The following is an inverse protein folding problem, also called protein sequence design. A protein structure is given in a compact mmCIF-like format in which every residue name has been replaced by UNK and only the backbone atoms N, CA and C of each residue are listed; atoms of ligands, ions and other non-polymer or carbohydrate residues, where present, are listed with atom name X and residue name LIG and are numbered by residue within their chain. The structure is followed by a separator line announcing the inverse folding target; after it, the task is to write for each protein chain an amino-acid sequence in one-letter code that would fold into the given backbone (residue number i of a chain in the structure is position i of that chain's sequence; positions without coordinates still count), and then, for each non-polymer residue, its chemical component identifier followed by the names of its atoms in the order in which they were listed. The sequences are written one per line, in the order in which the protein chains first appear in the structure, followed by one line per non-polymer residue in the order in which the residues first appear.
data_IF_811063006455
#
_entry.id   IF_811063006455
#
_cell.length_a   1.000
_cell.length_b   1.000
_cell.length_c   1.000
_cell.angle_alpha   90.00
_cell.angle_beta   90.00
_cell.angle_gamma   90.00
#
_symmetry.space_group_name_H-M   'P 1'
#
loop_
_entity.id
_entity.type
_entity.pdbx_description
1 polymer ?
#
# COMPACT_ATOMS: atom_id res chain seq x y z
N UNK A 1 44.29 40.54 -9.14
CA UNK A 1 42.54 40.81 -9.28
C UNK A 1 42.57 39.47 -9.14
N UNK A 2 41.55 38.94 -7.85
CA UNK A 2 41.27 37.69 -8.35
C UNK A 2 39.79 37.30 -8.70
N UNK A 3 39.78 36.81 -9.63
CA UNK A 3 38.24 36.78 -10.05
C UNK A 3 37.27 35.92 -9.14
N UNK A 4 35.82 36.67 -8.16
CA UNK A 4 35.35 36.19 -6.83
C UNK A 4 34.59 35.49 -7.93
N UNK A 5 34.37 34.09 -8.36
CA UNK A 5 33.41 33.85 -9.62
C UNK A 5 32.06 33.29 -8.48
N UNK A 6 31.47 34.31 -9.00
CA UNK A 6 29.62 34.61 -8.15
C UNK A 6 29.05 33.21 -8.50
N UNK A 7 29.26 32.15 -7.37
CA UNK A 7 28.45 31.17 -7.69
C UNK A 7 27.37 31.37 -7.91
N UNK A 8 26.36 30.63 -9.10
CA UNK A 8 25.32 31.06 -9.39
C UNK A 8 23.89 30.06 -8.20
N UNK A 9 23.13 30.48 -7.72
CA UNK A 9 22.16 30.11 -7.14
C UNK A 9 21.67 28.72 -6.78
N UNK A 10 21.75 28.53 -8.00
CA UNK A 10 21.63 26.54 -8.28
C UNK A 10 22.57 26.21 -7.50
N UNK A 11 24.11 26.34 -7.44
CA UNK A 11 25.36 26.33 -6.70
C UNK A 11 25.42 26.10 -5.72
N UNK A 12 24.59 27.24 -5.43
CA UNK A 12 24.74 27.41 -3.42
C UNK A 12 23.41 26.48 -2.64
N UNK A 13 22.26 26.39 -3.89
CA UNK A 13 21.11 25.48 -3.41
C UNK A 13 21.52 24.09 -3.18
N UNK A 14 22.00 23.71 -4.06
CA UNK A 14 22.78 22.40 -4.31
C UNK A 14 23.85 22.01 -3.20
N UNK A 15 24.83 22.82 -3.06
CA UNK A 15 26.01 22.71 -1.33
C UNK A 15 25.38 22.79 -0.14
N UNK A 16 23.80 23.50 -0.25
CA UNK A 16 23.40 23.61 1.14
C UNK A 16 22.29 22.02 1.12
N UNK A 17 22.07 21.46 0.49
CA UNK A 17 21.08 20.46 0.17
C UNK A 17 21.73 19.51 0.79
N UNK A 18 23.32 19.13 0.01
CA UNK A 18 24.42 18.36 0.23
C UNK A 18 25.23 18.75 1.82
N UNK A 19 25.09 19.70 2.40
CA UNK A 19 25.59 20.14 3.91
C UNK A 19 24.79 19.10 4.49
N UNK A 20 23.47 19.40 4.52
CA UNK A 20 21.83 19.01 4.96
C UNK A 20 22.04 17.66 5.43
N UNK A 21 22.21 17.05 3.87
CA UNK A 21 22.09 15.91 4.13
C UNK A 21 23.33 14.90 4.90
N UNK A 22 24.72 15.51 4.82
CA UNK A 22 25.57 15.20 5.47
C UNK A 22 25.48 15.25 6.99
N UNK A 23 24.60 16.03 7.43
CA UNK A 23 24.21 16.36 8.77
C UNK A 23 23.21 15.71 9.42
N UNK A 24 22.11 15.46 8.44
CA UNK A 24 20.90 14.54 8.56
C UNK A 24 21.11 12.97 9.01
N UNK A 25 22.31 12.25 8.10
CA UNK A 25 23.22 11.32 7.99
C UNK A 25 23.78 10.86 9.44
N UNK A 26 24.70 12.13 10.02
CA UNK A 26 25.45 12.02 10.78
C UNK A 26 24.46 12.04 12.42
N UNK A 27 23.28 12.53 12.17
CA UNK A 27 22.65 12.47 13.25
C UNK A 27 21.93 11.38 13.66
N UNK A 28 21.48 10.97 12.49
CA UNK A 28 21.19 9.31 12.24
C UNK A 28 21.91 8.46 13.10
N UNK A 29 23.35 8.14 12.33
CA UNK A 29 24.10 7.02 13.32
C UNK A 29 25.08 7.26 14.49
N UNK A 30 24.32 9.02 15.21
CA UNK A 30 24.10 9.03 16.25
C UNK A 30 23.18 9.15 17.48
N UNK A 31 21.91 9.15 16.78
CA UNK A 31 20.62 8.66 17.32
C UNK A 31 19.80 7.63 17.21
N UNK A 32 19.83 7.17 16.66
CA UNK A 32 19.61 5.48 16.08
C UNK A 32 20.34 4.43 15.89
N UNK A 33 21.25 3.89 16.57
CA UNK A 33 22.32 2.76 15.69
C UNK A 33 21.47 1.98 14.58
N UNK A 34 22.37 1.57 13.76
CA UNK A 34 22.24 0.92 12.26
C UNK A 34 21.24 -0.05 12.55
N UNK A 35 20.71 -0.52 13.55
CA UNK A 35 20.39 -1.72 13.93
C UNK A 35 19.28 -2.23 14.22
N UNK A 36 18.64 -0.45 14.50
CA UNK A 36 17.23 -1.08 15.50
C UNK A 36 15.79 -0.72 14.06
N UNK A 37 15.76 -1.74 13.25
CA UNK A 37 14.80 -2.64 12.69
C UNK A 37 13.58 -2.66 12.83
N UNK A 38 12.25 -1.82 12.24
CA UNK A 38 11.01 -2.15 12.58
C UNK A 38 10.78 -3.50 12.76
N UNK A 39 9.95 -3.98 13.72
CA UNK A 39 9.59 -5.49 14.01
C UNK A 39 8.28 -5.76 14.33
N UNK A 40 7.73 -6.29 13.84
CA UNK A 40 5.84 -6.45 13.95
C UNK A 40 5.96 -7.24 15.37
N UNK A 41 4.98 -7.06 16.28
CA UNK A 41 4.64 -7.88 17.45
C UNK A 41 4.55 -9.19 16.91
N UNK A 42 4.44 -9.96 18.21
CA UNK A 42 3.56 -11.54 18.10
C UNK A 42 2.66 -11.31 17.95
N UNK A 43 1.53 -12.44 17.57
CA UNK A 43 0.76 -12.62 17.78
C UNK A 43 0.03 -13.76 19.00
N UNK A 44 -0.69 -13.74 19.70
CA UNK A 44 -1.31 -14.95 20.49
C UNK A 44 -1.54 -15.99 20.57
N UNK A 45 -1.65 -17.21 20.38
CA UNK A 45 -1.85 -18.37 20.25
C UNK A 45 -3.27 -18.37 19.31
N UNK A 46 -4.23 -17.24 19.85
CA UNK A 46 -6.06 -17.40 19.86
C UNK A 46 -5.96 -16.42 18.16
N UNK A 47 -4.53 -15.57 18.61
CA UNK A 47 -4.55 -14.55 17.32
C UNK A 47 -4.22 -15.38 16.49
N UNK A 48 -3.42 -15.85 16.36
CA UNK A 48 -2.51 -16.59 15.13
C UNK A 48 -3.63 -17.92 14.60
N UNK A 49 -4.43 -18.35 15.52
CA UNK A 49 -5.68 -19.93 15.30
C UNK A 49 -6.66 -18.90 14.70
N UNK A 50 -6.76 -17.83 15.16
CA UNK A 50 -7.80 -16.76 14.00
C UNK A 50 -7.93 -16.60 12.53
N UNK A 51 -6.27 -16.43 12.71
CA UNK A 51 -5.52 -15.82 10.77
C UNK A 51 -5.78 -17.20 9.85
N UNK A 52 -5.34 -17.62 10.82
CA UNK A 52 -5.28 -19.59 10.07
C UNK A 52 -6.50 -20.22 9.98
N UNK A 53 -7.50 -19.78 10.26
CA UNK A 53 -9.24 -20.52 10.52
C UNK A 53 -9.15 -21.59 11.33
N UNK A 54 -8.30 -22.09 12.08
CA UNK A 54 -8.38 -23.06 12.96
C UNK A 54 -8.51 -22.85 14.57
N UNK A 55 -9.01 -24.11 15.18
CA UNK A 55 -9.25 -23.80 17.14
C UNK A 55 -7.90 -23.63 17.64
N UNK A 56 -7.31 -22.24 18.34
CA UNK A 56 -6.51 -22.36 19.27
C UNK A 56 -5.67 -24.11 20.11
N UNK A 57 -7.17 -25.26 20.14
CA UNK A 57 -6.71 -26.50 20.51
C UNK A 57 -5.84 -27.03 19.89
N UNK A 58 -6.26 -27.03 18.88
CA UNK A 58 -5.68 -27.68 17.54
C UNK A 58 -3.77 -27.28 17.48
N UNK A 59 -3.72 -25.72 17.38
CA UNK A 59 -2.64 -25.21 16.95
C UNK A 59 -1.71 -25.48 18.51
N UNK A 60 -1.96 -25.36 19.71
CA UNK A 60 -1.67 -25.73 20.39
C UNK A 60 -0.96 -27.59 20.45
N UNK A 61 -2.29 -28.43 20.04
CA UNK A 61 -1.71 -29.90 19.87
C UNK A 61 -0.71 -30.24 19.29
N UNK A 62 -0.95 -29.20 18.00
CA UNK A 62 0.13 -29.20 17.18
C UNK A 62 1.55 -28.75 17.25
N UNK A 63 1.62 -27.84 17.76
CA UNK A 63 2.65 -27.46 18.74
C UNK A 63 3.34 -28.34 19.82
N UNK A 64 2.81 -29.13 20.24
CA UNK A 64 3.19 -30.38 21.68
C UNK A 64 3.37 -31.47 20.77
N UNK A 65 3.09 -31.90 19.44
CA UNK A 65 3.12 -32.93 19.04
C UNK A 65 4.64 -32.37 18.38
N UNK A 66 5.41 -31.72 18.63
CA UNK A 66 6.14 -30.90 17.74
C UNK A 66 6.32 -30.56 16.03
N UNK A 67 4.88 -30.42 15.52
CA UNK A 67 4.64 -30.27 14.15
C UNK A 67 4.73 -28.86 14.12
N UNK A 68 5.13 -28.25 12.60
CA UNK A 68 5.06 -26.98 11.78
C UNK A 68 6.20 -26.25 13.07
N UNK A 69 6.51 -25.04 12.45
CA UNK A 69 6.93 -23.42 13.43
C UNK A 69 6.49 -24.02 15.08
N UNK A 70 7.58 -24.01 15.75
CA UNK A 70 7.44 -23.77 17.22
C UNK A 70 7.35 -22.05 17.76
N UNK A 71 6.28 -21.85 18.63
CA UNK A 71 5.84 -20.48 19.38
C UNK A 71 7.14 -20.27 20.06
N UNK A 72 6.95 -18.77 20.22
CA UNK A 72 7.69 -18.28 21.33
C UNK A 72 7.14 -18.63 22.76
N UNK A 73 7.54 -19.46 23.73
CA UNK A 73 7.16 -19.18 24.75
C UNK A 73 7.42 -18.48 26.08
N UNK A 74 6.66 -17.50 26.47
CA UNK A 74 6.98 -16.82 27.37
C UNK A 74 6.95 -17.33 28.74
N UNK A 75 7.62 -16.92 29.77
CA UNK A 75 7.67 -17.40 31.46
C UNK A 75 6.58 -17.60 31.71
N UNK A 76 5.36 -17.23 31.58
CA UNK A 76 4.19 -17.45 31.99
C UNK A 76 3.64 -18.51 31.06
N UNK A 77 4.26 -19.33 30.50
CA UNK A 77 3.90 -20.51 29.96
C UNK A 77 2.87 -20.11 28.67
N UNK A 78 2.97 -18.92 28.49
CA UNK A 78 2.02 -17.88 27.18
C UNK A 78 2.59 -18.48 25.95
N UNK A 79 1.67 -18.86 24.89
CA UNK A 79 2.30 -19.13 23.18
C UNK A 79 2.17 -18.15 22.88
N UNK A 80 3.48 -17.60 21.91
CA UNK A 80 3.18 -16.35 20.77
C UNK A 80 4.00 -16.66 19.45
N UNK A 81 3.09 -16.30 18.28
CA UNK A 81 3.53 -16.32 16.63
C UNK A 81 3.78 -15.28 16.27
N UNK A 82 5.53 -15.61 15.73
CA UNK A 82 5.70 -14.34 14.57
C UNK A 82 4.63 -14.24 13.08
N UNK A 83 4.69 -13.67 12.59
CA UNK A 83 3.88 -13.48 11.11
C UNK A 83 4.38 -14.51 10.35
N UNK A 84 5.32 -14.41 10.29
CA UNK A 84 6.46 -15.52 10.17
C UNK A 84 6.16 -17.28 10.11
N UNK A 85 6.16 -17.54 10.76
CA UNK A 85 5.52 -18.62 11.79
C UNK A 85 4.43 -18.66 11.45
N UNK A 86 3.43 -17.85 11.30
CA UNK A 86 1.65 -17.99 11.17
C UNK A 86 1.66 -18.53 9.39
N UNK A 87 2.16 -17.97 9.01
CA UNK A 87 2.43 -18.57 7.47
C UNK A 87 3.34 -19.89 7.31
N UNK A 88 4.50 -19.66 7.62
CA UNK A 88 4.57 -21.30 7.61
C UNK A 88 3.88 -22.00 8.38
N UNK A 89 3.01 -21.96 8.95
CA UNK A 89 1.68 -22.48 9.53
C UNK A 89 0.61 -23.35 8.29
N UNK A 90 0.57 -22.34 7.79
CA UNK A 90 -0.64 -22.11 6.71
C UNK A 90 -0.02 -23.08 5.75
N UNK A 91 0.95 -22.62 5.30
CA UNK A 91 1.79 -23.51 4.57
C UNK A 91 1.60 -25.10 4.65
N UNK A 92 2.36 -25.53 5.89
CA UNK A 92 2.27 -27.02 6.43
C UNK A 92 0.59 -27.37 6.59
N UNK A 93 -0.45 -26.21 6.70
CA UNK A 93 -1.80 -26.98 6.73
C UNK A 93 -2.17 -27.44 5.59
N UNK A 94 -1.59 -26.33 4.91
CA UNK A 94 -2.25 -26.82 3.22
C UNK A 94 -1.58 -28.05 2.30
N UNK A 95 -0.26 -28.15 3.04
CA UNK A 95 -0.11 -29.83 2.52
C UNK A 95 -0.45 -30.48 3.37
N UNK A 96 -0.50 -30.40 4.24
CA UNK A 96 -1.39 -31.55 5.55
C UNK A 96 -3.22 -31.87 4.80
N UNK A 97 -3.79 -30.74 4.04
CA UNK A 97 -5.11 -30.86 3.71
C UNK A 97 -5.12 -30.37 2.62
N UNK A 98 -5.24 -31.25 1.35
CA UNK A 98 -5.03 -30.94 0.47
C UNK A 98 -6.36 -30.01 -0.51
N UNK A 99 -7.44 -30.69 0.27
CA UNK A 99 -8.64 -30.63 -0.56
C UNK A 99 -9.25 -28.90 -0.20
N UNK A 100 -8.41 -28.43 1.36
CA UNK A 100 -8.76 -27.14 1.87
C UNK A 100 -7.54 -26.39 1.48
N UNK A 101 -6.78 -26.72 1.10
CA UNK A 101 -4.97 -26.10 0.81
C UNK A 101 -5.64 -24.21 0.30
N UNK A 102 -6.52 -23.47 -0.20
CA UNK A 102 -7.13 -22.25 -0.14
C UNK A 102 -7.94 -21.41 1.25
N UNK A 103 -7.98 -22.34 2.03
CA UNK A 103 -8.36 -22.07 3.08
C UNK A 103 -7.36 -21.37 3.83
N UNK A 104 -6.07 -21.84 4.09
CA UNK A 104 -5.06 -21.99 4.61
C UNK A 104 -3.81 -20.61 3.60
N UNK A 105 -3.72 -21.02 2.46
CA UNK A 105 -3.33 -20.25 1.76
C UNK A 105 -3.90 -19.67 0.32
N UNK A 106 -4.47 -18.71 0.19
CA UNK A 106 -5.37 -18.02 -0.47
C UNK A 106 -4.90 -17.37 -2.05
N UNK A 107 -3.70 -17.87 -2.03
CA UNK A 107 -2.70 -17.50 -3.29
C UNK A 107 -3.95 -17.75 -4.46
N UNK A 108 -3.12 -16.96 -5.63
CA UNK A 108 -3.89 -17.10 -6.96
C UNK A 108 -3.94 -18.22 -7.71
N UNK A 109 -4.98 -18.84 -8.08
CA UNK A 109 -4.98 -19.54 -8.97
C UNK A 109 -4.29 -20.04 -10.38
N UNK A 110 -3.93 -20.66 -11.00
CA UNK A 110 -3.61 -21.11 -12.28
C UNK A 110 -4.76 -20.48 -13.20
N UNK A 111 -5.03 -19.11 -13.78
CA UNK A 111 -5.85 -18.52 -14.64
C UNK A 111 -6.43 -17.05 -13.81
N UNK A 112 -6.24 -17.50 -12.45
CA UNK A 112 -6.48 -15.65 -12.02
C UNK A 112 -5.37 -14.77 -12.34
N UNK A 113 -5.92 -13.91 -12.97
CA UNK A 113 -4.79 -12.14 -12.86
C UNK A 113 -4.43 -11.98 -11.68
N UNK A 114 -3.26 -11.29 -11.97
CA UNK A 114 -3.14 -10.18 -10.94
C UNK A 114 -4.34 -9.14 -10.63
N UNK A 115 -4.13 -9.13 -9.34
CA UNK A 115 -5.01 -7.70 -8.76
C UNK A 115 -4.15 -6.54 -8.66
N UNK A 116 -4.18 -5.39 -9.27
CA UNK A 116 -3.80 -4.39 -8.71
C UNK A 116 -4.56 -3.70 -8.34
N UNK A 117 -4.68 -3.13 -7.06
CA UNK A 117 -5.84 -2.48 -6.51
C UNK A 117 -4.91 -0.46 -6.42
N UNK A 118 -4.81 0.59 -7.22
CA UNK A 118 -4.83 1.86 -6.85
C UNK A 118 -5.85 2.64 -6.06
N UNK A 119 -4.84 3.02 -5.27
CA UNK A 119 -5.83 4.00 -4.42
C UNK A 119 -5.53 5.15 -4.54
N UNK A 120 -6.74 5.83 -4.69
CA UNK A 120 -6.45 7.31 -5.35
C UNK A 120 -7.24 8.38 -4.95
N UNK A 121 -7.02 9.81 -4.82
CA UNK A 121 -8.25 10.84 -4.51
C UNK A 121 -7.01 12.27 -4.70
N UNK A 122 -7.21 13.59 -5.12
CA UNK A 122 -7.28 14.44 -5.63
C UNK A 122 -7.03 15.67 -4.26
N UNK A 123 -7.49 15.07 -3.66
CA UNK A 123 -6.86 16.29 -2.09
C UNK A 123 -5.98 15.46 -1.30
N UNK A 124 -5.06 16.43 -0.21
CA UNK A 124 -4.06 16.38 0.92
C UNK A 124 -5.11 15.50 1.49
N UNK A 125 -4.65 14.81 2.57
CA UNK A 125 -5.29 14.57 3.99
C UNK A 125 -6.74 13.51 3.74
N UNK A 126 -6.95 13.36 2.38
CA UNK A 126 -8.25 12.03 2.25
C UNK A 126 -7.39 10.82 2.63
N UNK A 127 -7.06 9.99 3.51
CA UNK A 127 -6.50 8.82 4.06
C UNK A 127 -5.76 7.60 2.96
N UNK A 128 -5.41 8.57 1.88
CA UNK A 128 -4.81 7.78 0.92
C UNK A 128 -4.30 6.75 1.31
N UNK A 129 -2.31 7.00 1.73
CA UNK A 129 -1.88 6.09 2.03
C UNK A 129 -1.97 5.20 3.25
N UNK A 130 -2.91 5.90 4.44
CA UNK A 130 -3.33 4.95 5.32
C UNK A 130 -4.30 3.90 4.78
N UNK A 131 -5.27 4.09 4.17
CA UNK A 131 -6.07 3.20 3.46
C UNK A 131 -5.00 2.16 2.62
N UNK A 132 -4.49 2.79 2.26
CA UNK A 132 -3.25 1.56 1.07
C UNK A 132 -2.66 0.95 2.12
N UNK A 133 -1.88 1.65 3.00
CA UNK A 133 -1.10 0.53 4.41
C UNK A 133 -2.23 -0.59 4.97
N UNK A 134 -3.34 0.03 5.52
CA UNK A 134 -3.86 -1.20 6.19
C UNK A 134 -4.63 -1.78 5.25
N UNK A 135 -5.07 -1.31 4.01
CA UNK A 135 -5.23 -2.88 3.12
C UNK A 135 -4.46 -3.63 2.84
N UNK A 136 -3.14 -3.08 2.77
CA UNK A 136 -2.06 -4.44 2.19
C UNK A 136 -1.61 -5.00 3.47
N UNK A 137 -1.13 -4.51 4.52
CA UNK A 137 -1.15 -5.21 5.65
C UNK A 137 -2.56 -6.03 6.13
N UNK A 138 -3.49 -5.76 5.81
CA UNK A 138 -4.94 -7.03 6.14
C UNK A 138 -4.90 -7.99 5.33
N UNK A 139 -4.30 -7.71 3.82
CA UNK A 139 -4.16 -8.93 3.27
C UNK A 139 -3.26 -9.62 3.34
N UNK A 140 -2.06 -8.90 3.99
CA UNK A 140 -0.99 -9.86 4.18
C UNK A 140 -1.42 -10.88 5.51
N UNK A 141 -1.54 -10.29 6.31
CA UNK A 141 -2.39 -11.17 7.65
C UNK A 141 -3.27 -11.83 6.95
N UNK A 142 -4.22 -11.77 5.98
CA UNK A 142 -5.12 -12.51 5.50
C UNK A 142 -4.34 -13.91 4.88
N UNK A 143 -2.89 -13.72 4.51
CA UNK A 143 -1.87 -14.83 3.83
C UNK A 143 -1.53 -14.72 2.97
N UNK A 144 -1.96 -13.54 2.34
CA UNK A 144 -1.51 -13.36 0.54
C UNK A 144 -0.36 -12.75 0.70
N UNK A 145 0.30 -13.14 -0.46
CA UNK A 145 1.43 -12.28 -1.01
C UNK A 145 1.20 -10.93 -1.69
N UNK A 146 1.56 -10.00 -1.03
CA UNK A 146 1.05 -8.48 -1.22
C UNK A 146 2.46 -7.48 -1.43
N UNK A 147 2.30 -6.68 -3.00
CA UNK A 147 3.06 -5.75 -3.30
C UNK A 147 2.64 -4.53 -2.75
N UNK A 148 3.44 -3.93 -1.80
CA UNK A 148 2.58 -2.41 -1.96
C UNK A 148 3.88 -1.15 -2.64
N UNK A 149 3.20 -0.74 -4.09
CA UNK A 149 4.02 0.62 -4.45
C UNK A 149 3.35 2.07 -3.64
N UNK A 150 4.96 2.39 -3.32
CA UNK A 150 4.37 3.80 -3.27
C UNK A 150 4.82 5.23 -4.27
N UNK A 151 3.78 5.74 -4.58
CA UNK A 151 4.24 6.48 -5.84
C UNK A 151 3.92 8.07 -5.55
N UNK A 152 3.91 8.23 -4.41
CA UNK A 152 4.22 9.56 -3.49
C UNK A 152 5.51 9.99 -3.09
N UNK A 153 5.86 11.22 -4.42
CA UNK A 153 7.51 11.71 -3.81
C UNK A 153 7.56 12.21 -2.69
N UNK A 154 6.43 12.09 -1.26
CA UNK A 154 6.86 12.33 0.19
C UNK A 154 7.01 10.48 0.88
N UNK A 155 6.65 10.06 -0.33
CA UNK A 155 6.88 8.37 0.37
C UNK A 155 6.45 7.84 1.73
N UNK A 156 5.03 8.22 1.84
CA UNK A 156 4.98 8.25 3.45
C UNK A 156 4.63 6.74 4.03
N UNK A 157 3.98 6.17 2.54
CA UNK A 157 4.02 4.42 2.86
C UNK A 157 5.17 4.19 2.93
N UNK A 158 5.76 4.36 2.03
CA UNK A 158 7.68 3.81 2.36
C UNK A 158 8.18 3.99 4.24
N UNK A 159 8.03 4.89 4.25
CA UNK A 159 8.54 5.67 5.62
C UNK A 159 7.49 4.73 6.83
N UNK A 160 6.58 4.19 6.54
CA UNK A 160 5.81 3.57 7.53
C UNK A 160 6.12 2.35 7.68
N UNK A 161 6.50 1.86 6.31
CA UNK A 161 6.30 0.62 5.95
C UNK A 161 8.01 0.25 6.25
N UNK A 162 8.72 0.99 7.26
CA UNK A 162 10.32 1.19 7.75
C UNK A 162 11.60 1.10 6.89
N UNK A 163 10.98 1.38 5.41
CA UNK A 163 12.29 2.44 4.51
C UNK A 163 11.74 4.05 4.37
N UNK A 164 13.33 4.45 4.89
CA UNK A 164 13.55 5.72 5.15
C UNK A 164 13.85 6.28 3.86
N UNK A 165 13.34 6.98 2.99
CA UNK A 165 14.23 6.96 1.50
C UNK A 165 15.23 8.04 1.48
N UNK A 166 15.53 8.60 2.19
CA UNK A 166 16.81 9.35 2.28
C UNK A 166 17.80 8.78 2.54
N UNK A 167 17.68 8.01 3.23
CA UNK A 167 18.96 7.14 3.61
C UNK A 167 19.17 6.17 2.88
N UNK A 168 18.12 5.14 2.53
CA UNK A 168 18.28 3.57 2.84
C UNK A 168 17.97 3.24 0.79
N UNK A 169 17.63 4.45 -0.01
CA UNK A 169 17.47 4.38 -1.47
C UNK A 169 18.69 5.03 -1.75
N UNK A 170 19.05 4.27 -3.20
CA UNK A 170 19.81 5.07 -4.06
C UNK A 170 18.91 5.47 -5.13
N UNK A 171 19.95 5.92 -6.84
CA UNK A 171 19.37 6.40 -7.74
C UNK A 171 18.87 4.54 -8.50
N UNK A 172 17.77 5.00 -8.82
CA UNK A 172 16.86 3.95 -9.56
C UNK A 172 16.06 3.18 -8.47
N UNK A 173 16.45 3.08 -7.32
CA UNK A 173 15.61 2.34 -6.60
C UNK A 173 14.28 2.70 -6.08
N UNK A 174 13.32 3.06 -6.93
CA UNK A 174 12.11 3.72 -6.87
C UNK A 174 11.52 3.32 -8.06
N UNK A 175 10.01 3.20 -8.05
CA UNK A 175 9.50 2.54 -9.69
C UNK A 175 10.35 3.60 -10.48
N UNK A 176 10.39 4.68 -10.77
CA UNK A 176 10.82 5.66 -11.59
C UNK A 176 12.16 4.43 -12.65
N UNK A 177 12.46 3.71 -11.29
CA UNK A 177 13.99 3.12 -12.22
C UNK A 177 13.47 1.81 -13.17
N UNK A 178 12.40 1.21 -12.70
CA UNK A 178 11.60 0.23 -13.59
C UNK A 178 11.02 0.99 -15.21
N UNK A 179 10.47 2.14 -15.39
CA UNK A 179 9.89 2.92 -16.03
C UNK A 179 10.45 4.22 -16.93
N UNK A 180 11.61 4.14 -16.44
CA UNK A 180 12.16 5.58 -17.07
C UNK A 180 13.03 5.20 -18.43
N UNK A 181 13.05 5.78 -19.42
CA UNK A 181 12.90 5.89 -20.57
C UNK A 181 14.47 5.48 -21.33
N UNK A 182 15.62 6.11 -20.55
CA UNK A 182 16.72 5.89 -20.73
C UNK A 182 17.23 4.23 -20.45
N UNK A 183 18.54 3.96 -20.61
CA UNK A 183 19.37 2.87 -20.25
C UNK A 183 19.93 2.18 -19.01
N UNK A 184 19.46 3.41 -18.04
CA UNK A 184 19.72 2.85 -16.72
C UNK A 184 17.93 2.36 -16.17
N UNK A 185 17.17 1.66 -16.79
CA UNK A 185 16.39 1.03 -16.67
C UNK A 185 16.54 -0.65 -15.79
N UNK A 186 15.76 -0.70 -14.80
CA UNK A 186 15.86 -1.60 -13.26
C UNK A 186 15.29 -2.87 -14.36
N UNK A 187 14.75 -4.32 -13.97
CA UNK A 187 14.14 -5.05 -13.54
C UNK A 187 12.88 -4.61 -12.40
N UNK A 188 12.07 -4.69 -12.29
CA UNK A 188 10.97 -4.32 -11.06
C UNK A 188 11.59 -5.12 -10.29
N UNK A 189 12.03 -6.40 -9.74
CA UNK A 189 12.46 -7.34 -9.10
C UNK A 189 13.92 -6.75 -8.48
N UNK A 190 14.72 -6.46 -8.91
CA UNK A 190 16.05 -5.69 -8.09
C UNK A 190 15.76 -4.47 -7.10
N UNK A 191 14.53 -3.65 -7.55
CA UNK A 191 13.39 -2.45 -6.91
C UNK A 191 12.89 -2.72 -5.39
N UNK A 192 11.91 -4.19 -5.83
CA UNK A 192 11.26 -4.45 -4.62
C UNK A 192 12.15 -4.62 -3.17
N UNK A 193 11.82 -4.12 -2.06
CA UNK A 193 12.36 -4.65 -0.80
C UNK A 193 11.36 -5.30 0.18
N UNK A 194 11.71 -6.49 0.50
CA UNK A 194 11.81 -6.86 1.85
C UNK A 194 10.92 -6.05 2.85
N UNK A 195 9.92 -5.82 3.53
CA UNK A 195 9.61 -5.36 5.07
C UNK A 195 9.28 -6.46 5.97
N UNK A 196 9.52 -5.53 7.38
CA UNK A 196 9.07 -6.56 8.28
C UNK A 196 7.71 -7.07 8.23
N UNK A 197 7.16 -6.70 7.76
CA UNK A 197 6.02 -7.85 7.77
C UNK A 197 5.17 -8.71 6.71
N UNK A 198 5.94 -9.71 7.29
CA UNK A 198 6.06 -10.96 6.45
C UNK A 198 4.71 -11.13 5.35
N UNK A 199 4.81 -11.20 4.23
CA UNK A 199 3.87 -11.86 3.30
C UNK A 199 4.27 -10.29 2.51
N UNK A 200 4.26 -9.22 2.97
CA UNK A 200 4.11 -7.91 2.38
C UNK A 200 5.71 -7.25 1.87
N UNK A 201 5.50 -7.04 0.67
CA UNK A 201 6.95 -6.78 0.48
C UNK A 201 6.61 -5.06 -0.38
N UNK A 202 7.12 -4.36 -0.58
CA UNK A 202 7.65 -2.71 -1.02
C UNK A 202 8.26 -2.40 -2.15
N UNK A 203 7.66 -1.72 -2.70
CA UNK A 203 8.49 -0.89 -3.97
C UNK A 203 8.29 0.90 -3.26
N UNK A 204 9.64 1.35 -3.17
CA UNK A 204 9.73 2.33 -2.03
C UNK A 204 9.67 3.66 -3.12
N UNK A 205 9.19 4.73 -2.57
CA UNK A 205 8.98 6.01 -3.35
C UNK A 205 9.86 6.89 -2.98
N UNK A 206 9.80 7.74 -3.36
CA UNK A 206 11.29 9.39 -3.36
C UNK A 206 10.61 10.34 -4.42
N UNK A 207 12.02 11.29 -4.10
CA UNK A 207 11.44 12.62 -4.71
C UNK A 207 11.61 12.60 -5.90
N UNK A 208 12.57 11.01 -6.35
CA UNK A 208 13.28 10.54 -8.03
C UNK A 208 11.63 10.25 -8.64
N UNK A 209 10.82 9.95 -8.05
CA UNK A 209 9.45 9.62 -8.71
C UNK A 209 8.99 10.77 -9.79
N UNK A 210 9.48 12.11 -9.95
CA UNK A 210 8.87 13.53 -10.29
C UNK A 210 10.02 13.75 -11.54
N UNK A 211 10.91 12.92 -11.84
CA UNK A 211 11.49 12.66 -13.10
C UNK A 211 10.82 12.35 -14.28
N UNK A 212 10.16 11.54 -13.86
CA UNK A 212 9.11 10.85 -14.72
C UNK A 212 7.96 11.52 -15.18
N UNK A 213 7.76 12.29 -14.43
CA UNK A 213 6.97 13.97 -14.65
C UNK A 213 7.26 14.80 -15.79
N UNK A 214 9.32 15.23 -15.61
CA UNK A 214 9.20 15.74 -16.53
C UNK A 214 9.69 15.16 -17.98
N UNK A 215 10.04 13.92 -17.88
CA UNK A 215 10.69 13.14 -18.64
C UNK A 215 9.76 12.52 -19.80
N UNK A 216 8.65 11.95 -19.38
CA UNK A 216 7.72 11.88 -20.30
C UNK A 216 7.15 12.72 -21.15
N UNK A 217 6.46 14.06 -20.78
CA UNK A 217 6.35 14.97 -22.35
C UNK A 217 7.28 15.35 -23.23
N UNK A 218 8.89 15.04 -22.94
CA UNK A 218 10.44 15.45 -24.00
C UNK A 218 9.97 14.16 -24.90
N UNK A 219 9.51 12.70 -24.10
CA UNK A 219 9.71 11.57 -24.76
C UNK A 219 8.77 11.57 -25.77
N UNK A 220 7.29 12.28 -25.36
CA UNK A 220 5.98 11.85 -25.95
C UNK A 220 6.31 12.99 -27.52
N UNK A 221 6.99 13.75 -27.17
CA UNK A 221 7.22 14.87 -28.72
C UNK A 221 8.46 14.62 -29.29
N UNK A 222 9.35 12.97 -28.68
CA UNK A 222 10.35 13.01 -29.60
C UNK A 222 9.87 11.76 -30.58
N UNK A 223 9.98 12.33 -32.12
CA UNK A 223 9.17 10.98 -33.08
C UNK A 223 9.93 10.32 -33.88
N UNK A 224 11.21 9.97 -32.89
CA UNK A 224 11.85 8.81 -33.25
C UNK A 224 11.45 7.67 -32.66
N UNK A 225 10.58 8.01 -31.93
CA UNK A 225 10.33 7.17 -30.39
C UNK A 225 8.84 6.92 -30.57
N UNK A 226 8.34 6.16 -31.93
CA UNK A 226 7.03 5.46 -31.92
C UNK A 226 6.34 5.31 -30.19
N UNK A 227 5.53 5.89 -29.69
CA UNK A 227 5.25 5.54 -28.39
C UNK A 227 4.91 4.12 -28.17
N UNK A 228 5.93 3.62 -27.16
CA UNK A 228 5.41 2.96 -25.90
C UNK A 228 5.07 4.16 -25.36
N UNK A 229 3.43 3.74 -25.05
CA UNK A 229 2.42 4.30 -24.60
C UNK A 229 2.46 4.56 -23.15
N UNK A 230 3.31 5.72 -22.69
CA UNK A 230 3.86 5.73 -20.99
C UNK A 230 2.97 4.83 -20.39
N UNK A 231 1.63 5.20 -20.75
CA UNK A 231 0.90 4.73 -19.52
C UNK A 231 0.81 3.01 -19.49
N UNK A 232 1.54 2.37 -20.20
CA UNK A 232 1.43 0.61 -20.44
C UNK A 232 2.96 0.26 -19.65
N UNK A 233 3.30 1.85 -19.31
CA UNK A 233 5.08 1.17 -18.31
C UNK A 233 5.25 0.58 -16.66
N UNK A 234 4.29 1.50 -16.45
CA UNK A 234 3.78 0.79 -15.23
C UNK A 234 3.48 -0.55 -15.30
N UNK A 235 2.27 -0.61 -16.00
CA UNK A 235 1.99 -1.87 -15.96
C UNK A 235 3.22 -2.95 -16.77
N UNK A 236 3.88 -2.73 -17.10
CA UNK A 236 4.85 -3.86 -17.56
C UNK A 236 6.02 -4.13 -16.83
N UNK A 237 6.44 -2.72 -16.08
CA UNK A 237 7.10 -3.01 -14.76
C UNK A 237 6.26 -3.84 -13.94
N UNK A 238 5.06 -3.67 -13.21
CA UNK A 238 4.08 -4.59 -12.86
C UNK A 238 4.29 -6.65 -12.56
N UNK A 239 4.06 -6.73 -14.32
CA UNK A 239 3.84 -7.78 -14.94
C UNK A 239 4.98 -8.47 -14.59
N UNK A 240 6.89 -7.91 -14.54
CA UNK A 240 7.92 -8.86 -14.60
C UNK A 240 7.60 -9.13 -12.90
N UNK A 241 7.12 -8.79 -12.15
CA UNK A 241 6.91 -9.59 -10.77
C UNK A 241 5.47 -10.32 -10.73
N UNK A 242 4.73 -10.42 -11.51
CA UNK A 242 3.23 -11.10 -11.35
C UNK A 242 3.34 -12.19 -10.77
N UNK A 243 3.90 -13.20 -10.84
CA UNK A 243 4.10 -14.29 -10.43
C UNK A 243 4.16 -14.46 -8.98
N UNK A 244 5.11 -13.73 -8.49
CA UNK A 244 5.07 -13.36 -7.22
C UNK A 244 4.64 -12.77 -6.06
N UNK A 245 3.41 -12.34 -6.83
CA UNK A 245 2.42 -11.83 -5.85
C UNK A 245 0.82 -12.14 -6.23
N UNK A 246 -0.17 -11.91 -5.42
CA UNK A 246 -1.42 -12.57 -4.89
C UNK A 246 -2.30 -11.10 -5.72
N UNK A 247 -1.84 -9.97 -4.83
CA UNK A 247 -2.45 -8.63 -4.85
C UNK A 247 -0.98 -7.69 -4.96
N UNK A 248 -1.65 -6.43 -5.55
CA UNK A 248 -0.55 -5.29 -5.45
C UNK A 248 -1.21 -4.10 -4.97
N UNK A 249 -1.08 -3.51 -4.28
CA UNK A 249 -1.74 -2.10 -4.26
C UNK A 249 -0.82 -0.65 -4.14
N UNK A 250 -1.67 0.02 -4.76
CA UNK A 250 -0.54 1.04 -5.36
C UNK A 250 -1.08 2.12 -4.14
N UNK A 251 -0.19 3.09 -4.21
CA UNK A 251 -0.40 4.29 -3.57
C UNK A 251 -0.30 5.42 -4.00
N UNK A 252 -1.51 5.85 -4.60
CA UNK A 252 -0.93 7.45 -5.45
C UNK A 252 -0.53 8.33 -5.11
N UNK A 253 -0.23 9.64 -5.74
CA UNK A 253 0.32 10.37 -5.05
C UNK A 253 -0.84 11.49 -5.06
N UNK A 254 -1.18 12.98 -4.58
CA UNK A 254 -2.70 14.07 -4.98
C UNK A 254 -2.71 14.22 -6.31
N UNK A 255 -1.31 14.44 -6.80
CA UNK A 255 -1.43 15.25 -8.60
C UNK A 255 -1.81 14.44 -9.35
N UNK A 256 -2.50 14.69 -10.42
CA UNK A 256 -2.82 14.05 -11.60
C UNK A 256 -1.69 14.12 -13.15
N UNK A 257 -0.81 13.62 -12.46
CA UNK A 257 0.90 13.50 -13.37
C UNK A 257 0.33 12.10 -14.21
N UNK A 258 1.49 12.02 -15.18
CA UNK A 258 1.47 10.97 -16.09
C UNK A 258 1.98 9.51 -15.70
N UNK A 259 2.16 9.75 -14.14
CA UNK A 259 2.98 8.69 -12.99
C UNK A 259 1.34 8.09 -13.12
N UNK A 260 0.55 8.92 -11.69
CA UNK A 260 -1.05 8.21 -11.44
C UNK A 260 -1.65 8.04 -12.59
N UNK A 261 -1.56 8.66 -13.67
CA UNK A 261 -2.02 8.07 -14.83
C UNK A 261 -1.76 6.38 -15.17
N UNK A 262 -0.58 6.49 -15.17
CA UNK A 262 0.01 5.08 -15.75
C UNK A 262 -0.24 3.96 -14.48
N UNK A 263 -0.49 4.33 -13.34
CA UNK A 263 -0.82 3.40 -11.82
C UNK A 263 -2.29 3.07 -12.50
N UNK A 264 -3.16 4.51 -12.21
CA UNK A 264 -4.41 4.10 -12.53
C UNK A 264 -5.00 2.84 -13.74
N UNK A 265 -3.79 3.11 -15.22
CA UNK A 265 -3.92 2.39 -16.44
C UNK A 265 -3.62 0.61 -15.85
N UNK A 266 -2.36 1.01 -14.94
CA UNK A 266 -1.96 -0.55 -14.89
C UNK A 266 -2.59 -1.43 -13.43
N UNK A 267 -3.93 -0.51 -12.92
CA UNK A 267 -4.74 -1.47 -12.07
C UNK A 267 -6.31 -2.00 -12.87
N UNK A 268 -6.12 -3.03 -12.46
CA UNK A 268 -7.47 -4.09 -12.27
C UNK A 268 -8.15 -3.21 -11.41
N UNK A 269 -8.37 -2.59 -10.56
CA UNK A 269 -9.33 -2.09 -9.52
C UNK A 269 -9.33 -0.68 -8.96
N UNK A 270 -10.25 -0.07 -8.79
CA UNK A 270 -9.78 1.59 -8.32
C UNK A 270 -10.48 1.66 -6.97
N UNK A 271 -9.64 2.01 -5.78
CA UNK A 271 -10.03 2.79 -4.46
C UNK A 271 -10.24 3.96 -4.42
N UNK A 272 -10.99 4.47 -4.06
CA UNK A 272 -11.26 6.08 -4.36
C UNK A 272 -11.48 6.39 -2.70
N UNK A 273 -10.60 6.89 -2.19
CA UNK A 273 -10.98 7.44 -0.77
C UNK A 273 -11.83 8.93 -0.83
N UNK A 274 -12.82 8.80 0.33
CA UNK A 274 -13.54 10.18 0.10
C UNK A 274 -13.76 10.35 1.50
N UNK A 275 -13.20 11.53 2.09
CA UNK A 275 -13.89 12.38 3.39
C UNK A 275 -15.11 12.57 3.48
N UNK A 276 -16.01 12.16 4.49
CA UNK A 276 -17.52 13.08 3.98
C UNK A 276 -17.90 14.45 4.33
N UNK A 277 -17.36 15.51 3.73
CA UNK A 277 -17.53 16.71 4.25
C UNK A 277 -17.85 17.42 2.72
N UNK A 278 -18.55 18.50 2.11
CA UNK A 278 -19.07 18.71 0.84
C UNK A 278 -17.92 19.55 -0.21
N UNK A 279 -17.00 20.06 0.57
CA UNK A 279 -15.89 20.11 -0.03
C UNK A 279 -15.13 19.50 -0.49
N UNK A 280 -15.07 18.18 0.36
CA UNK A 280 -14.46 16.62 -0.36
C UNK A 280 -15.21 16.19 -1.75
N UNK A 281 -16.87 16.02 -1.53
CA UNK A 281 -17.93 15.74 -2.65
C UNK A 281 -17.69 16.45 -4.02
N UNK A 282 -17.41 17.95 -3.84
CA UNK A 282 -17.20 19.41 -4.90
C UNK A 282 -15.85 18.52 -5.65
N UNK A 283 -14.63 18.46 -4.93
CA UNK A 283 -13.77 17.94 -5.54
C UNK A 283 -13.41 17.09 -5.90
N UNK A 284 -14.23 16.20 -5.23
CA UNK A 284 -14.59 14.60 -6.11
C UNK A 284 -15.36 14.46 -7.28
N UNK A 285 -15.75 15.52 -7.43
CA UNK A 285 -16.47 15.59 -8.94
C UNK A 285 -15.78 15.96 -9.95
N UNK A 286 -15.27 17.12 -9.97
CA UNK A 286 -13.76 17.86 -11.04
C UNK A 286 -13.06 16.69 -11.14
N UNK A 287 -12.44 15.91 -9.78
CA UNK A 287 -11.41 14.47 -10.08
C UNK A 287 -11.82 13.60 -11.11
N UNK A 288 -13.59 13.24 -11.21
CA UNK A 288 -14.20 12.08 -11.83
C UNK A 288 -13.98 12.76 -13.38
N UNK A 289 -14.37 14.04 -13.21
CA UNK A 289 -14.63 14.31 -14.77
C UNK A 289 -13.05 14.51 -15.72
N UNK A 290 -11.88 14.96 -14.72
CA UNK A 290 -10.81 15.14 -15.06
C UNK A 290 -10.26 13.49 -15.22
N UNK A 291 -10.26 12.71 -14.51
CA UNK A 291 -10.12 11.26 -14.65
C UNK A 291 -10.47 10.83 -16.06
N UNK A 292 -12.16 11.25 -16.21
CA UNK A 292 -12.41 10.45 -17.67
C UNK A 292 -12.29 11.38 -18.93
N UNK A 293 -11.44 12.09 -18.76
CA UNK A 293 -10.81 13.31 -19.75
C UNK A 293 -9.85 12.07 -20.44
N UNK A 294 -8.78 12.24 -18.91
CA UNK A 294 -7.46 11.88 -19.05
C UNK A 294 -7.93 10.26 -19.79
N UNK A 295 -8.41 9.16 -19.11
CA UNK A 295 -8.93 8.09 -19.36
C UNK A 295 -9.70 7.92 -20.83
N UNK A 296 -9.95 8.49 -21.12
CA UNK A 296 -10.57 9.15 -23.22
C UNK A 296 -9.44 9.27 -23.94
N UNK A 297 -8.62 9.69 -23.44
CA UNK A 297 -7.42 10.26 -23.84
C UNK A 297 -6.44 8.73 -24.51
N UNK A 298 -6.26 8.06 -23.14
CA UNK A 298 -5.52 6.92 -23.36
C UNK A 298 -6.39 5.86 -23.96
N UNK A 299 -7.84 5.99 -24.22
CA UNK A 299 -8.40 4.76 -24.29
C UNK A 299 -8.20 4.86 -25.90
N UNK A 300 -8.26 6.38 -26.39
CA UNK A 300 -8.14 6.40 -27.93
C UNK A 300 -6.95 6.44 -28.49
N UNK A 301 -5.95 5.95 -27.50
CA UNK A 301 -4.41 6.11 -27.81
C UNK A 301 -3.82 4.50 -27.87
N UNK A 302 -5.48 3.57 -27.81
CA UNK A 302 -5.49 2.28 -27.79
C UNK A 302 -5.15 1.92 -26.48
N UNK A 303 -4.73 2.05 -25.25
CA UNK A 303 -4.77 1.49 -23.95
C UNK A 303 -6.58 0.74 -23.52
N UNK A 304 -6.47 -0.22 -23.09
CA UNK A 304 -7.44 -1.14 -22.02
C UNK A 304 -7.50 -0.60 -20.95
N UNK A 305 -8.70 0.12 -20.67
CA UNK A 305 -9.14 0.39 -19.25
C UNK A 305 -10.54 0.42 -19.01
N UNK A 306 -10.37 -1.29 -18.62
CA UNK A 306 -11.66 -2.03 -18.21
C UNK A 306 -10.72 -2.65 -16.41
N UNK A 307 -10.99 -1.89 -15.42
CA UNK A 307 -11.47 -1.97 -14.17
C UNK A 307 -12.42 -3.34 -13.68
N UNK A 308 -12.03 -4.16 -13.23
CA UNK A 308 -12.69 -4.63 -12.50
C UNK A 308 -14.11 -4.43 -11.83
N UNK A 309 -13.50 -3.52 -10.67
CA UNK A 309 -14.43 -2.67 -10.09
C UNK A 309 -13.57 -1.25 -9.43
N UNK A 310 -14.78 -0.37 -9.58
CA UNK A 310 -14.62 0.84 -8.82
C UNK A 310 -15.34 1.17 -7.62
N UNK A 311 -14.56 1.09 -6.14
CA UNK A 311 -14.98 1.44 -4.95
C UNK A 311 -14.50 2.53 -4.15
N UNK A 312 -15.78 3.17 -3.45
CA UNK A 312 -15.55 4.25 -2.92
C UNK A 312 -15.69 4.18 -1.25
N UNK A 313 -14.26 4.37 -0.29
CA UNK A 313 -14.00 4.01 0.53
C UNK A 313 -14.80 5.39 1.64
N UNK A 314 -15.54 5.58 2.54
CA UNK A 314 -15.57 6.72 3.31
C UNK A 314 -14.30 6.37 4.19
N UNK A 315 -13.88 7.65 4.34
CA UNK A 315 -12.76 7.57 5.27
C UNK A 315 -13.00 9.01 6.58
N UNK A 316 -12.40 8.38 7.92
CA UNK A 316 -12.69 9.32 8.78
C UNK A 316 -13.67 9.43 9.31
N UNK A 317 -14.89 8.55 9.04
CA UNK A 317 -16.61 9.14 9.22
C UNK A 317 -16.77 8.87 10.91
N UNK A 318 -17.51 10.12 11.10
CA UNK A 318 -18.43 9.88 12.40
C UNK A 318 -19.54 9.85 12.36
N UNK A 319 -20.41 8.55 12.93
CA UNK A 319 -21.50 8.46 12.11
C UNK A 319 -22.28 9.06 13.24
N UNK A 320 -22.25 9.52 14.17
CA UNK A 320 -23.20 10.59 14.97
C UNK A 320 -22.97 12.09 14.53
N UNK A 321 -22.50 12.60 13.42
CA UNK A 321 -22.39 13.39 13.12
C UNK A 321 -23.76 13.73 11.62
N UNK A 322 -24.16 14.36 12.18
CA UNK A 322 -25.50 14.78 10.97
C UNK A 322 -25.24 15.10 9.70
N UNK A 323 -24.13 16.39 9.82
CA UNK A 323 -23.79 16.90 8.24
C UNK A 323 -23.04 15.13 7.32
N UNK A 324 -22.47 14.47 8.31
CA UNK A 324 -21.47 13.43 7.71
C UNK A 324 -22.61 12.85 7.11
N UNK A 325 -23.50 12.20 8.06
CA UNK A 325 -24.73 11.01 7.91
C UNK A 325 -25.24 11.80 6.32
N UNK A 326 -25.48 12.79 6.41
CA UNK A 326 -26.33 13.05 4.95
C UNK A 326 -25.86 12.66 3.71
N UNK A 327 -23.98 13.38 3.47
CA UNK A 327 -23.36 13.23 2.71
C UNK A 327 -23.07 11.40 2.18
N UNK A 328 -22.87 11.13 3.28
CA UNK A 328 -22.96 9.22 3.09
C UNK A 328 -24.10 8.48 2.30
N UNK A 329 -25.39 9.12 2.79
CA UNK A 329 -26.80 8.94 2.09
C UNK A 329 -26.50 9.40 0.97
N UNK A 330 -26.51 10.66 0.54
CA UNK A 330 -26.45 11.25 -0.71
C UNK A 330 -25.40 10.26 -1.75
N UNK A 331 -23.92 10.10 -1.47
CA UNK A 331 -22.79 9.17 -2.01
C UNK A 331 -23.61 7.77 -2.55
N UNK A 332 -24.31 7.06 -1.33
CA UNK A 332 -24.78 6.23 -1.46
C UNK A 332 -25.92 5.96 -2.74
N UNK A 333 -26.85 7.11 -2.28
CA UNK A 333 -27.84 7.43 -3.29
C UNK A 333 -27.32 7.26 -5.04
N UNK A 334 -26.07 8.20 -5.33
CA UNK A 334 -25.69 8.57 -6.31
C UNK A 334 -24.83 7.46 -7.48
N UNK A 335 -24.22 6.61 -6.24
CA UNK A 335 -23.06 5.71 -6.68
C UNK A 335 -23.33 4.31 -6.41
N UNK A 336 -24.98 4.10 -5.56
CA UNK A 336 -25.09 2.59 -5.56
C UNK A 336 -24.40 1.40 -4.45
N UNK A 337 -23.67 0.42 -5.50
CA UNK A 337 -22.72 -0.25 -4.98
C UNK A 337 -21.76 -0.27 -5.39
N UNK A 338 -21.33 1.10 -5.88
CA UNK A 338 -19.79 1.74 -6.03
C UNK A 338 -19.16 1.94 -4.41
N UNK A 339 -20.59 2.66 -3.78
CA UNK A 339 -19.65 2.93 -2.34
C UNK A 339 -19.82 1.95 -1.41
N UNK A 340 -18.50 1.66 -0.79
CA UNK A 340 -18.51 0.54 0.19
C UNK A 340 -19.22 0.70 1.38
N UNK A 341 -20.02 -0.46 1.62
CA UNK A 341 -20.93 -0.11 3.08
C UNK A 341 -20.41 -0.13 4.72
N UNK A 342 -19.14 -0.74 4.83
CA UNK A 342 -18.04 -0.42 6.00
C UNK A 342 -17.62 1.26 5.26
N UNK A 343 -17.22 1.90 6.74
CA UNK A 343 -17.00 3.26 6.57
C UNK A 343 -15.97 3.38 7.80
N UNK A 344 -14.67 4.02 7.14
CA UNK A 344 -13.47 3.40 8.10
C UNK A 344 -13.62 4.89 9.08
N UNK A 345 -14.16 4.94 10.41
CA UNK A 345 -14.00 5.63 11.25
C UNK A 345 -12.79 6.72 11.36
N UNK A 346 -13.63 8.05 12.43
CA UNK A 346 -12.33 8.75 12.87
C UNK A 346 -12.30 8.22 13.95
N UNK A 347 -11.02 8.11 14.11
CA UNK A 347 -9.91 7.72 15.69
C UNK A 347 -9.10 8.05 16.19
N UNK A 348 -8.79 8.55 17.15
CA UNK A 348 -7.59 8.84 17.53
C UNK A 348 -6.70 7.50 17.96
N UNK A 349 -7.13 6.72 17.76
CA UNK A 349 -6.07 5.89 17.95
C UNK A 349 -5.56 5.30 16.81
N UNK A 350 -5.94 5.80 15.80
CA UNK A 350 -5.37 5.58 14.06
C UNK A 350 -4.37 6.92 14.18
N UNK A 351 -4.50 7.89 14.81
CA UNK A 351 -4.19 9.44 14.86
C UNK A 351 -2.65 9.12 15.65
N UNK A 352 -2.57 8.23 16.62
CA UNK A 352 -2.03 8.07 17.87
C UNK A 352 -1.26 7.31 17.54
N UNK A 353 -1.03 6.35 16.83
CA UNK A 353 -0.07 4.73 16.26
C UNK A 353 0.80 5.32 15.38
N UNK A 354 -0.12 6.76 13.89
CA UNK A 354 0.36 7.19 13.30
C UNK A 354 1.09 8.05 13.25
N UNK A 355 1.59 8.89 14.88
CA UNK A 355 2.12 9.58 14.90
C UNK A 355 3.58 8.52 15.12
N UNK A 356 3.94 7.82 15.85
CA UNK A 356 5.13 6.70 15.68
C UNK A 356 5.10 5.81 14.77
N UNK A 357 4.67 6.33 13.24
CA UNK A 357 4.97 5.67 12.25
C UNK A 357 4.49 4.09 12.33
N UNK A 358 3.02 3.96 13.55
CA UNK A 358 2.56 2.48 12.98
C UNK A 358 1.29 2.70 12.91
N UNK A 359 1.07 1.28 12.50
CA UNK A 359 -0.35 1.01 13.03
C UNK A 359 -1.32 0.27 13.89
N UNK A 360 -2.33 0.08 13.81
CA UNK A 360 -3.51 -0.44 14.98
C UNK A 360 -3.11 -2.11 14.71
N UNK A 361 -2.74 -2.67 13.31
CA UNK A 361 -2.30 -3.98 13.57
C UNK A 361 -0.86 -4.34 14.36
N UNK A 362 -0.12 -3.24 14.36
CA UNK A 362 1.35 -3.40 14.70
C UNK A 362 1.51 -2.99 16.13
N UNK A 363 0.81 -2.85 17.08
CA UNK A 363 0.29 -2.53 18.67
C UNK A 363 -0.21 -3.18 19.51
N UNK A 364 0.15 -3.42 20.30
CA UNK A 364 -0.25 -4.60 21.69
C UNK A 364 -1.68 -3.27 22.38
N UNK A 365 -2.56 -4.59 22.39
CA UNK A 365 -3.57 -4.54 23.05
C UNK A 365 -3.43 -3.88 24.42
N UNK A 366 -3.12 -2.45 24.51
CA UNK A 366 -3.06 -1.83 25.62
C UNK A 366 -2.48 -0.68 25.55
N UNK A 367 -1.74 -0.26 24.57
CA UNK A 367 -1.25 1.37 24.13
C UNK A 367 -1.90 2.05 24.05
N UNK A 368 -3.22 1.53 23.46
CA UNK A 368 -4.73 2.70 23.31
C UNK A 368 -5.28 2.12 24.04
N UNK A 369 -6.75 3.14 24.44
CA UNK A 369 -7.62 2.53 25.24
C UNK A 369 -8.79 1.28 24.13
N UNK A 370 -9.00 0.14 25.24
CA UNK A 370 -9.23 -1.09 24.40
C UNK A 370 -10.40 -0.67 23.86
N UNK A 371 -11.48 0.02 23.98
CA UNK A 371 -12.57 0.65 22.94
C UNK A 371 -12.35 0.91 21.84
N UNK A 372 -11.88 2.05 22.16
CA UNK A 372 -11.41 2.82 20.81
C UNK A 372 -10.68 2.00 19.85
N UNK A 373 -9.61 0.74 20.78
CA UNK A 373 -8.67 0.35 19.59
C UNK A 373 -10.07 -0.67 18.77
N UNK A 374 -10.65 -1.78 19.68
CA UNK A 374 -11.16 -2.66 18.82
C UNK A 374 -12.69 -2.33 17.95
N UNK A 375 -13.06 -1.05 18.45
CA UNK A 375 -13.97 -0.31 17.43
C UNK A 375 -13.25 0.32 16.14
N UNK A 376 -12.02 0.81 16.32
CA UNK A 376 -11.16 1.06 14.70
C UNK A 376 -10.92 0.05 14.50
N UNK A 377 -10.35 -1.11 14.46
CA UNK A 377 -9.62 -2.19 13.91
C UNK A 377 -11.24 -2.78 13.20
N UNK A 378 -12.01 -3.02 14.03
CA UNK A 378 -13.36 -3.61 13.09
C UNK A 378 -14.02 -2.83 12.38
N UNK A 379 -14.11 -1.31 12.20
CA UNK A 379 -14.16 -0.38 11.09
C UNK A 379 -13.19 -0.53 9.92
N UNK A 380 -12.09 -0.81 10.38
CA UNK A 380 -11.26 -0.89 9.01
C UNK A 380 -11.14 -2.12 8.36
N UNK A 381 -11.32 -3.69 8.95
CA UNK A 381 -11.50 -4.49 8.81
C UNK A 381 -12.61 -4.88 8.15
N UNK A 382 -13.80 -4.07 8.36
CA UNK A 382 -14.52 -4.59 7.61
C UNK A 382 -14.92 -3.84 6.66
N UNK A 383 -14.17 -2.14 6.36
CA UNK A 383 -13.78 -2.02 5.14
C UNK A 383 -12.91 -2.84 4.03
N UNK A 384 -12.03 -3.25 4.40
CA UNK A 384 -10.57 -3.74 3.42
C UNK A 384 -11.54 -5.47 3.24
N UNK A 385 -12.30 -6.28 4.37
CA UNK A 385 -13.25 -7.12 3.77
C UNK A 385 -14.11 -6.90 2.76
N UNK A 386 -14.28 -5.87 2.77
CA UNK A 386 -15.56 -5.56 1.22
C UNK A 386 -14.19 -5.83 0.00
N UNK A 387 -13.66 -4.89 -0.19
CA UNK A 387 -12.50 -4.65 -1.12
C UNK A 387 -12.00 -6.49 -1.52
N UNK A 388 -11.70 -7.31 -0.39
CA UNK A 388 -11.05 -8.48 -0.40
C UNK A 388 -12.38 -9.33 -1.21
N UNK A 389 -13.56 -8.94 -1.18
CA UNK A 389 -14.67 -9.58 -1.46
C UNK A 389 -14.71 -9.51 -3.19
N UNK A 390 -14.53 -7.73 -3.41
CA UNK A 390 -14.22 -7.75 -4.95
C UNK A 390 -13.61 -8.21 -5.52
N UNK A 391 -12.10 -8.66 -5.40
CA UNK A 391 -10.83 -9.10 -5.69
C UNK A 391 -11.79 -10.25 -5.98
N UNK A 392 -11.76 -11.46 -4.94
CA UNK A 392 -12.82 -12.77 -4.97
C UNK A 392 -13.75 -12.83 -5.99
N UNK A 393 -14.55 -12.04 -6.31
CA UNK A 393 -15.19 -11.76 -7.62
C UNK A 393 -14.88 -11.66 -9.01
N UNK A 394 -13.91 -10.48 -8.83
CA UNK A 394 -12.74 -10.57 -9.98
C UNK A 394 -12.01 -11.90 -10.06
N UNK A 395 -11.96 -12.77 -9.36
CA UNK A 395 -11.16 -14.07 -9.63
C UNK A 395 -12.60 -15.09 -9.48
N UNK A 396 -13.59 -14.92 -9.74
CA UNK A 396 -14.54 -16.20 -10.12
C UNK A 396 -14.67 -17.15 -8.48
N UNK A 397 -14.15 -16.39 -7.34
CA UNK A 397 -14.52 -16.89 -6.58
C UNK A 397 -15.84 -16.89 -5.64
N UNK A 398 -16.46 -16.25 -6.12
CA UNK A 398 -17.89 -15.86 -5.31
C UNK A 398 -18.69 -16.51 -5.46
#
# INVERSE_FOLDING_TARGET
MDNISVSTTDVRIERHANQLSRQLKLLRDKLFPPLSQKTLRTFSSGEAAQMIGVSDGYLRQLSLDGKGPQPDLAQNGRRSYTLGQINELRQYMAKLKPKDALSYQPWRRPGEKLQTVAVTNFKGGSAKTTTTLYLAQYLALAGYRVLAIDLDPQASLSSMLGVQPEFDLSEGDTLYGAIRYDEGRKPLKEIVRKTYFDGLDLVPGNLELMEFEHETPRALNDRQRPGELFFRRVGVAIAEVEADYDIVVIDCPPQLGYLTLGAVCAATSLLITIHPQMVDVASMSQFLLMTSDLLSVVRKAGGDLQHDFIKYVVTRHEPFDAPQSQIVALLRSLFSDDVLTATILKSTAIADVGLTKQTLYEIEKGQVRRSTYDRALESVNAANSEVLAGIHKAWGRA
#
